data_IF_996754980537
#
_entry.id   IF_996754980537
#
_cell.length_a   1.000
_cell.length_b   1.000
_cell.length_c   1.000
_cell.angle_alpha   90.00
_cell.angle_beta   90.00
_cell.angle_gamma   90.00
#
_symmetry.space_group_name_H-M   'P 1'
#
loop_
_entity.id
_entity.type
_entity.pdbx_description
1 polymer ?
#
# COMPACT_ATOMS: atom_id res chain seq x y z
N UNK A 1 11.71 1.26 -2.82
CA UNK A 1 12.66 1.95 -3.56
C UNK A 1 13.41 2.75 -2.90
N UNK A 2 14.67 3.17 -3.60
CA UNK A 2 16.01 3.68 -2.92
C UNK A 2 16.29 5.07 -3.16
N UNK A 3 15.95 5.42 -3.89
CA UNK A 3 15.73 6.70 -4.78
C UNK A 3 15.89 8.19 -3.64
N UNK A 4 14.98 8.06 -2.94
CA UNK A 4 15.18 9.21 -2.12
C UNK A 4 15.12 8.55 -0.21
N UNK A 5 14.87 9.48 0.56
CA UNK A 5 14.37 9.49 1.75
C UNK A 5 12.95 9.68 1.66
N UNK A 6 12.28 9.18 2.08
CA UNK A 6 11.03 9.37 2.43
C UNK A 6 10.59 10.35 3.79
N UNK A 7 11.28 10.20 4.99
CA UNK A 7 11.37 11.22 6.20
C UNK A 7 11.73 12.48 5.65
N UNK A 8 12.84 12.72 4.38
CA UNK A 8 12.95 14.29 4.43
C UNK A 8 12.07 14.70 3.11
N UNK A 9 11.39 13.62 2.85
CA UNK A 9 10.21 14.25 1.33
C UNK A 9 9.16 14.94 1.88
N UNK A 10 8.80 14.00 3.12
CA UNK A 10 7.54 13.90 3.52
C UNK A 10 7.10 15.16 4.41
N UNK A 11 8.50 16.49 4.59
CA UNK A 11 8.66 17.01 5.85
C UNK A 11 8.08 18.07 5.70
N UNK A 12 7.81 18.27 4.30
CA UNK A 12 6.97 19.51 3.55
C UNK A 12 5.81 19.43 3.03
N UNK A 13 4.90 18.11 3.08
CA UNK A 13 3.99 17.86 2.22
C UNK A 13 2.57 17.83 3.56
N UNK A 14 1.62 18.00 3.35
CA UNK A 14 0.64 18.07 4.36
C UNK A 14 0.26 16.38 4.55
N UNK A 15 -0.03 15.60 4.01
CA UNK A 15 -0.40 14.48 3.97
C UNK A 15 0.78 13.11 3.20
N UNK A 16 0.91 12.35 3.53
CA UNK A 16 1.73 11.25 2.99
C UNK A 16 0.95 10.18 1.85
N UNK A 17 0.91 10.12 0.80
CA UNK A 17 0.14 10.08 -0.65
C UNK A 17 1.51 8.77 -0.98
N UNK A 18 1.07 7.16 -1.15
CA UNK A 18 1.98 6.28 -1.48
C UNK A 18 1.08 5.35 -2.57
N UNK A 19 1.44 4.90 -3.79
CA UNK A 19 1.17 3.81 -4.79
C UNK A 19 1.24 2.39 -4.20
N UNK A 20 0.21 1.52 -4.07
CA UNK A 20 0.60 -0.11 -3.38
C UNK A 20 -0.06 -0.73 -4.35
N UNK A 21 0.92 -1.26 -4.74
CA UNK A 21 0.85 -2.85 -5.69
C UNK A 21 1.30 -3.65 -5.23
N UNK A 22 0.99 -3.87 -3.99
CA UNK A 22 1.94 -5.01 -3.28
C UNK A 22 0.88 -6.21 -2.84
N UNK A 23 1.07 -7.51 -3.31
CA UNK A 23 0.14 -8.57 -3.06
C UNK A 23 0.86 -9.60 -2.03
N UNK A 24 1.77 -9.26 -1.61
CA UNK A 24 2.33 -10.01 -0.16
C UNK A 24 1.68 -9.34 1.07
N UNK A 25 0.82 -10.04 2.07
CA UNK A 25 0.40 -9.36 2.59
C UNK A 25 0.86 -8.57 4.09
N UNK A 26 1.88 -9.41 4.31
CA UNK A 26 2.55 -8.91 5.52
C UNK A 26 3.77 -7.75 4.89
N UNK A 27 4.48 -7.50 3.44
CA UNK A 27 5.01 -6.64 3.31
C UNK A 27 4.05 -5.25 2.56
N UNK A 28 3.04 -5.50 2.64
CA UNK A 28 2.13 -4.67 2.47
C UNK A 28 1.52 -3.75 3.80
N UNK A 29 1.19 -4.97 4.99
CA UNK A 29 1.21 -4.42 5.87
C UNK A 29 2.46 -3.20 6.63
N UNK A 30 3.53 -3.70 6.52
CA UNK A 30 4.71 -3.01 6.84
C UNK A 30 5.22 -1.59 5.86
N UNK A 31 4.78 -1.64 4.27
CA UNK A 31 4.61 -0.67 3.93
C UNK A 31 3.53 0.28 4.16
N UNK A 32 2.04 0.06 4.63
CA UNK A 32 1.48 1.02 4.92
C UNK A 32 1.67 1.86 6.27
N UNK A 33 2.66 0.70 7.43
CA UNK A 33 2.64 0.85 8.43
C UNK A 33 4.16 2.45 7.87
N UNK A 34 4.80 1.45 7.16
CA UNK A 34 6.33 2.98 6.73
C UNK A 34 5.33 4.38 6.39
N UNK A 35 4.51 4.20 5.51
CA UNK A 35 3.87 5.53 4.88
C UNK A 35 2.87 6.46 5.97
N UNK A 36 2.48 6.08 7.43
CA UNK A 36 1.94 6.02 8.08
C UNK A 36 2.72 6.81 9.03
N UNK A 37 4.41 6.22 9.06
CA UNK A 37 5.12 6.50 9.76
C UNK A 37 6.12 8.12 9.33
N UNK A 38 6.02 7.93 8.27
CA UNK A 38 6.88 9.47 7.10
C UNK A 38 6.20 10.37 8.14
N UNK A 39 4.99 10.75 8.55
CA UNK A 39 4.42 11.75 9.23
C UNK A 39 3.48 11.63 10.68
N UNK A 40 3.83 10.08 11.21
CA UNK A 40 3.19 9.83 12.35
C UNK A 40 1.57 10.22 12.23
N UNK A 41 0.60 10.00 10.83
CA UNK A 41 -0.24 10.47 10.38
C UNK A 41 -1.06 9.44 9.62
N UNK A 42 -2.35 9.36 9.58
CA UNK A 42 -2.96 8.60 8.89
C UNK A 42 -2.71 9.08 7.24
N UNK A 43 -2.41 8.08 6.29
CA UNK A 43 -2.11 8.22 4.82
C UNK A 43 -3.12 7.92 3.78
N UNK A 44 -2.90 8.25 2.62
CA UNK A 44 -3.59 8.01 1.48
C UNK A 44 -2.66 6.97 0.34
N UNK A 45 -3.75 5.69 0.00
CA UNK A 45 -3.50 4.98 -1.05
C UNK A 45 -3.50 5.63 -1.91
N UNK A 46 -2.83 6.56 -2.65
CA UNK A 46 -3.07 7.10 -4.13
C UNK A 46 -3.61 6.33 -5.43
N UNK A 47 -2.77 5.06 -5.63
CA UNK A 47 -2.49 4.35 -6.61
C UNK A 47 -2.73 2.86 -6.01
N UNK A 48 -3.61 2.50 -6.43
CA UNK A 48 -3.76 0.69 -5.92
C UNK A 48 -4.43 -0.18 -7.24
N UNK A 49 -4.17 -1.18 -7.86
CA UNK A 49 -4.99 -1.47 -9.51
C UNK A 49 -6.13 -2.20 -8.62
N UNK A 50 -6.87 -2.16 -9.62
CA UNK A 50 -8.41 -2.57 -9.74
C UNK A 50 -7.94 -3.89 -10.43
N UNK A 51 -7.39 -5.04 -9.73
CA UNK A 51 -7.60 -6.31 -10.58
C UNK A 51 -6.61 -6.93 -11.52
N UNK A 52 -5.48 -6.00 -11.57
CA UNK A 52 -3.93 -6.27 -12.14
C UNK A 52 -3.65 -5.15 -12.83
N UNK A 53 -1.98 -4.99 -12.95
CA UNK A 53 -1.19 -4.19 -13.26
C UNK A 53 -0.97 -4.83 -14.60
N UNK A 54 0.10 -3.65 -15.80
CA UNK A 54 0.63 -4.37 -16.97
C UNK A 54 2.00 -4.44 -16.79
N UNK A 55 2.76 -3.49 -15.94
CA UNK A 55 4.35 -4.02 -16.30
C UNK A 55 4.88 -4.86 -15.35
N UNK A 56 4.32 -5.99 -14.42
CA UNK A 56 4.72 -7.02 -13.61
C UNK A 56 4.97 -7.97 -14.90
N UNK A 57 6.36 -9.03 -14.65
CA UNK A 57 6.10 -10.35 -15.44
C UNK A 57 5.53 -11.02 -15.79
N UNK A 58 4.54 -11.38 -14.87
CA UNK A 58 3.14 -12.31 -15.18
C UNK A 58 2.08 -11.25 -14.47
N UNK A 59 1.48 -10.88 -15.64
CA UNK A 59 0.11 -10.05 -14.98
C UNK A 59 -1.27 -10.55 -14.36
N UNK A 60 -1.02 -11.63 -14.02
CA UNK A 60 -2.15 -12.43 -12.85
C UNK A 60 -3.12 -11.49 -12.62
N UNK A 61 -4.32 -11.61 -12.75
CA UNK A 61 -5.48 -10.92 -12.20
C UNK A 61 -5.52 -11.15 -10.54
N UNK A 62 -6.10 -10.48 -9.61
CA UNK A 62 -6.20 -10.63 -8.02
C UNK A 62 -7.33 -11.88 -7.80
N UNK A 63 -7.40 -12.66 -6.57
CA UNK A 63 -8.33 -13.35 -6.51
C UNK A 63 -9.34 -12.86 -6.52
N UNK A 64 -10.55 -13.60 -6.61
CA UNK A 64 -12.11 -13.12 -5.86
C UNK A 64 -12.02 -12.30 -4.64
N UNK A 65 -12.60 -11.68 -4.05
CA UNK A 65 -12.01 -10.72 -2.88
C UNK A 65 -10.93 -10.12 -2.36
N UNK A 66 -10.06 -10.02 -3.36
CA UNK A 66 -8.11 -9.46 -2.82
C UNK A 66 -8.53 -8.45 -3.02
N UNK A 67 -9.13 -7.74 -3.86
CA UNK A 67 -9.05 -6.05 -3.85
C UNK A 67 -9.66 -5.59 -2.93
N UNK A 68 -10.81 -6.40 -2.29
CA UNK A 68 -11.55 -5.80 -1.48
C UNK A 68 -10.67 -6.04 -0.04
N UNK A 69 -9.81 -7.15 -0.17
CA UNK A 69 -9.42 -7.40 1.60
C UNK A 69 -8.23 -6.51 1.41
N UNK A 70 -7.55 -6.13 0.15
CA UNK A 70 -6.16 -5.41 0.63
C UNK A 70 -6.69 -3.64 0.53
N UNK A 71 -7.68 -3.45 -0.12
CA UNK A 71 -8.35 -1.61 0.62
C UNK A 71 -8.63 -1.86 2.22
N UNK A 72 -9.29 -3.35 2.49
CA UNK A 72 -9.74 -3.21 3.90
C UNK A 72 -8.47 -3.28 4.84
N UNK A 73 -7.47 -3.65 4.39
CA UNK A 73 -5.99 -3.79 5.12
C UNK A 73 -5.21 -2.25 5.12
N UNK A 74 -5.20 -1.72 4.13
CA UNK A 74 -4.94 -0.28 3.82
C UNK A 74 -5.70 0.91 5.03
N UNK A 75 -7.33 0.65 4.98
CA UNK A 75 -8.31 1.32 5.70
C UNK A 75 -7.64 0.97 7.37
N UNK A 76 -7.15 -0.47 7.57
CA UNK A 76 -7.12 -1.09 9.15
C UNK A 76 -5.52 -0.97 9.27
N UNK A 77 -4.47 -0.13 8.78
CA UNK A 77 -3.43 0.54 8.66
C UNK A 77 -3.60 1.91 8.76
N UNK A 78 -4.48 2.28 8.84
CA UNK A 78 -4.70 4.12 8.77
C UNK A 78 -4.74 4.97 7.06
N UNK A 79 -5.23 4.17 6.02
CA UNK A 79 -5.78 5.05 5.10
C UNK A 79 -7.20 5.48 4.76
N UNK A 80 -7.14 6.98 5.24
CA UNK A 80 -8.16 7.45 4.96
C UNK A 80 -8.45 7.48 3.70
N UNK A 81 -8.23 7.07 2.56
CA UNK A 81 -8.16 6.96 1.17
C UNK A 81 -7.62 6.21 0.29
N UNK A 82 -8.62 4.89 -0.41
CA UNK A 82 -7.80 3.72 -1.22
C UNK A 82 -8.34 4.43 -2.36
N UNK A 83 -7.17 4.77 -3.61
CA UNK A 83 -7.80 5.28 -5.07
C UNK A 83 -7.15 3.77 -5.86
N UNK A 84 -7.62 3.91 -7.03
CA UNK A 84 -7.37 3.15 -7.92
C UNK A 84 -6.91 3.35 -9.37
N UNK A 85 -5.62 3.32 -10.14
CA UNK A 85 -5.57 3.24 -11.17
C UNK A 85 -5.60 2.39 -11.84
N UNK A 86 -6.63 2.51 -12.50
CA UNK A 86 -7.31 3.98 -13.24
C UNK A 86 -8.71 3.60 -13.15
N UNK A 87 -10.12 4.28 -13.14
CA UNK A 87 -10.60 4.31 -13.38
C UNK A 87 -11.30 3.71 -14.82
N UNK A 88 -10.90 3.88 -16.06
CA UNK A 88 -10.81 3.19 -17.36
C UNK A 88 -9.99 3.77 -18.02
N UNK A 89 -10.00 2.38 -19.26
CA UNK A 89 -8.75 1.73 -20.11
C UNK A 89 -8.36 2.94 -21.09
N UNK A 90 -7.11 3.43 -21.15
CA UNK A 90 -6.24 4.13 -21.54
C UNK A 90 -6.85 3.39 -23.14
N UNK A 91 -6.81 4.05 -24.08
CA UNK A 91 -6.84 3.72 -25.62
C UNK A 91 -5.54 3.01 -26.29
N UNK A 92 -4.47 3.70 -26.07
CA UNK A 92 -3.24 2.93 -26.46
C UNK A 92 -2.09 3.57 -25.49
N UNK A 93 -1.01 3.37 -25.92
CA UNK A 93 -0.02 3.59 -24.90
C UNK A 93 0.30 2.84 -24.45
N UNK A 94 1.56 2.47 -23.12
CA UNK A 94 2.12 1.83 -22.30
C UNK A 94 1.17 1.05 -21.40
N UNK A 95 0.20 1.84 -20.74
CA UNK A 95 -0.76 1.35 -20.00
C UNK A 95 -1.88 0.65 -20.19
N UNK A 96 -2.40 0.77 -22.36
CA UNK A 96 -3.66 0.00 -22.06
C UNK A 96 -4.02 -1.02 -21.99
N UNK A 97 -3.31 -2.14 -21.46
CA UNK A 97 -3.79 -3.10 -20.48
C UNK A 97 -4.01 -3.00 -19.19
N UNK A 98 -3.10 -2.18 -18.64
CA UNK A 98 -3.49 -1.89 -16.68
C UNK A 98 -4.99 -2.68 -16.35
N UNK A 99 -5.14 -2.97 -15.29
CA UNK A 99 -6.48 -2.74 -14.52
C UNK A 99 -7.49 -2.18 -14.93
N UNK A 100 -8.49 -1.96 -14.64
CA UNK A 100 -9.43 -1.05 -14.87
C UNK A 100 -11.11 -1.38 -14.12
N UNK A 101 -11.65 -0.28 -13.99
CA UNK A 101 -12.82 -0.45 -13.23
C UNK A 101 -14.27 0.09 -14.54
N UNK A 102 -13.81 0.86 -15.50
CA UNK A 102 -14.48 0.34 -16.44
C UNK A 102 -13.60 0.38 -18.12
N UNK A 103 -14.58 -0.64 -18.58
CA UNK A 103 -13.78 -0.89 -20.08
C UNK A 103 -12.84 0.50 -21.14
N UNK A 104 -12.47 0.27 -21.69
CA UNK A 104 -12.42 1.13 -23.11
C UNK A 104 -13.52 1.76 -23.66
N UNK A 105 -14.89 0.40 -24.07
CA UNK A 105 -16.02 1.34 -24.32
C UNK A 105 -16.79 1.67 -23.22
N UNK A 106 -16.56 2.00 -22.05
CA UNK A 106 -17.39 2.40 -20.53
C UNK A 106 -18.11 1.61 -20.34
N UNK A 107 -18.37 0.41 -20.47
CA UNK A 107 -18.98 -0.92 -19.50
C UNK A 107 -18.05 -1.26 -18.38
N UNK A 108 -18.84 -1.22 -17.62
CA UNK A 108 -17.88 -2.30 -16.14
C UNK A 108 -16.79 -3.25 -16.54
N UNK A 109 -16.16 -3.18 -16.20
CA UNK A 109 -15.00 -4.24 -15.75
C UNK A 109 -15.74 -5.51 -14.81
N UNK A 110 -15.00 -6.59 -15.29
CA UNK A 110 -15.34 -7.93 -14.15
C UNK A 110 -15.14 -7.26 -12.70
N UNK A 111 -14.25 -6.35 -12.60
CA UNK A 111 -13.91 -5.91 -10.81
C UNK A 111 -15.30 -5.21 -10.42
N UNK A 112 -15.92 -3.88 -10.93
CA UNK A 112 -16.69 -3.57 -11.06
C UNK A 112 -17.71 -3.83 -9.93
N UNK A 113 -18.28 -4.71 -9.67
CA UNK A 113 -19.20 -5.01 -8.54
C UNK A 113 -18.29 -5.40 -6.98
N UNK A 114 -16.98 -5.50 -7.25
CA UNK A 114 -16.34 -5.47 -5.94
C UNK A 114 -16.30 -4.43 -5.41
N UNK A 115 -15.47 -3.53 -6.53
CA UNK A 115 -15.59 -1.68 -6.06
C UNK A 115 -16.74 -1.35 -5.70
N UNK A 116 -17.81 -1.30 -6.20
CA UNK A 116 -19.24 -0.88 -5.81
C UNK A 116 -19.32 -1.49 -4.68
N UNK A 117 -19.30 -2.94 -4.22
CA UNK A 117 -19.45 -3.83 -2.82
C UNK A 117 -18.87 -3.16 -1.62
N UNK A 118 -17.37 -2.69 -1.86
CA UNK A 118 -15.94 -1.97 -1.08
C UNK A 118 -16.68 -0.20 -0.73
N UNK A 119 -16.91 -0.01 -1.78
CA UNK A 119 -17.67 1.87 -1.62
C UNK A 119 -18.93 1.87 -0.77
N UNK A 120 -19.97 1.13 -1.06
CA UNK A 120 -21.20 0.78 0.30
C UNK A 120 -20.51 0.62 1.35
N UNK A 121 -19.45 -0.10 1.69
CA UNK A 121 -18.50 -0.76 3.18
C UNK A 121 -18.08 0.22 3.81
N UNK A 122 -17.80 1.03 2.91
CA UNK A 122 -16.91 2.34 3.38
C UNK A 122 -17.49 3.54 3.87
N UNK A 123 -18.82 3.93 3.02
CA UNK A 123 -19.78 4.79 3.17
C UNK A 123 -20.15 3.95 4.84
N UNK A 124 -20.65 3.49 4.80
CA UNK A 124 -21.20 2.72 6.47
C UNK A 124 -20.34 2.43 7.25
N UNK A 125 -18.92 2.59 7.31
CA UNK A 125 -18.21 2.27 8.14
C UNK A 125 -17.56 3.89 8.42
N UNK A 126 -17.91 4.66 7.56
CA UNK A 126 -17.05 6.01 7.73
C UNK A 126 -17.03 6.69 9.34
N UNK A 127 -18.57 6.61 9.56
CA UNK A 127 -19.02 7.72 10.78
C UNK A 127 -18.31 6.60 11.96
N UNK A 128 -17.71 5.59 11.83
CA UNK A 128 -16.93 4.84 12.69
C UNK A 128 -15.37 4.97 12.87
N UNK A 129 -15.18 5.29 11.49
CA UNK A 129 -13.53 5.30 11.18
C UNK A 129 -13.38 7.28 11.14
N UNK A 130 -13.99 7.68 11.00
CA UNK A 130 -13.41 9.04 10.97
C UNK A 130 -12.92 9.32 11.65
N UNK A 131 -11.82 10.53 11.40
CA UNK A 131 -10.67 10.84 12.94
C UNK A 131 -10.06 9.86 14.29
N UNK A 132 -10.49 8.92 13.39
CA UNK A 132 -9.68 7.58 14.22
C UNK A 132 -7.87 7.66 13.41
N UNK A 133 -7.31 7.11 14.23
CA UNK A 133 -5.88 6.43 13.73
C UNK A 133 -5.56 5.04 14.43
N UNK A 134 -5.12 4.22 13.91
CA UNK A 134 -3.96 2.94 14.89
C UNK A 134 -2.78 3.69 15.80
N UNK A 135 -3.12 2.72 16.97
CA UNK A 135 -2.09 3.40 18.15
C UNK A 135 -1.27 1.93 17.88
N UNK A 136 -0.20 1.77 17.56
CA UNK A 136 0.88 0.92 17.97
C UNK A 136 1.33 1.06 19.50
N UNK A 137 1.73 -0.06 20.52
CA UNK A 137 2.97 -0.10 21.44
C UNK A 137 4.05 -0.67 21.47
N UNK A 138 4.61 -0.67 19.85
CA UNK A 138 5.30 -1.56 19.09
C UNK A 138 5.99 -0.52 17.53
N UNK A 139 7.31 0.06 18.48
CA UNK A 139 7.68 0.43 17.00
C UNK A 139 9.08 -0.64 16.48
N UNK A 140 9.26 -0.29 14.89
CA UNK A 140 10.67 -0.65 14.19
C UNK A 140 11.39 0.21 13.25
N UNK A 141 12.31 0.46 14.05
CA UNK A 141 12.80 1.79 13.43
C UNK A 141 13.20 1.78 11.62
N UNK A 142 13.28 2.98 10.93
CA UNK A 142 13.53 2.31 9.77
C UNK A 142 14.44 3.86 9.23
N UNK A 143 15.61 3.66 9.24
CA UNK A 143 16.37 4.88 8.73
C UNK A 143 16.92 4.19 7.24
N UNK A 144 16.69 5.80 6.96
CA UNK A 144 16.94 5.80 5.31
C UNK A 144 18.64 5.83 4.60
N UNK A 145 19.35 6.18 5.51
CA UNK A 145 21.05 6.31 5.16
C UNK A 145 21.55 5.12 6.22
N UNK A 146 21.17 4.67 6.80
CA UNK A 146 21.36 3.30 7.52
C UNK A 146 21.23 2.37 6.16
N UNK A 147 20.32 2.17 5.94
CA UNK A 147 19.61 1.39 4.58
C UNK A 147 20.73 1.26 3.38
N UNK A 148 21.27 2.53 2.90
CA UNK A 148 21.89 3.41 2.19
C UNK A 148 23.21 2.58 2.51
N UNK A 149 23.74 3.29 3.60
CA UNK A 149 24.96 2.36 4.24
C UNK A 149 25.27 0.97 3.78
N UNK A 150 24.13 0.20 4.40
CA UNK A 150 24.59 -1.08 4.25
C UNK A 150 24.02 -1.79 2.97
N UNK A 151 23.71 -1.55 2.47
CA UNK A 151 23.27 -1.92 0.99
C UNK A 151 24.48 -1.48 0.14
N UNK A 152 24.97 -0.49 0.44
CA UNK A 152 26.58 -0.12 -0.59
C UNK A 152 27.41 -0.83 -0.01
N UNK A 153 27.63 -1.19 1.12
CA UNK A 153 28.89 -2.25 1.71
C UNK A 153 27.87 -3.35 2.35
N UNK A 154 27.67 -4.19 1.73
CA UNK A 154 26.94 -5.65 2.11
C UNK A 154 28.31 -6.22 2.66
N UNK A 155 28.20 -6.86 4.10
CA UNK A 155 28.97 -8.30 4.41
C UNK A 155 28.73 -9.03 3.29
N UNK A 156 27.37 -9.94 3.27
CA UNK A 156 26.97 -11.02 2.62
C UNK A 156 26.08 -10.64 1.51
N UNK A 157 26.37 -10.92 0.09
CA UNK A 157 25.42 -10.52 -1.36
C UNK A 157 24.12 -10.31 -0.84
N UNK A 158 23.37 -11.42 -0.51
CA UNK A 158 22.18 -12.02 -0.48
C UNK A 158 21.59 -11.06 0.82
N UNK A 159 22.52 -10.53 1.69
CA UNK A 159 21.89 -9.74 2.99
C UNK A 159 20.72 -8.49 2.74
N UNK A 160 19.83 -8.44 2.68
CA UNK A 160 19.07 -6.92 2.23
C UNK A 160 17.90 -6.97 3.42
N UNK A 161 18.52 -5.57 4.18
CA UNK A 161 17.97 -4.72 5.52
C UNK A 161 16.27 -4.50 5.27
N UNK A 162 16.09 -4.74 3.83
CA UNK A 162 14.12 -4.37 4.72
C UNK A 162 13.95 -5.94 4.83
N UNK A 163 14.67 -6.97 4.10
CA UNK A 163 13.87 -8.44 4.43
C UNK A 163 14.10 -8.27 5.99
N UNK A 164 15.32 -8.07 6.62
CA UNK A 164 15.44 -8.11 7.81
C UNK A 164 14.88 -7.43 8.77
N UNK A 165 14.23 -6.06 8.35
CA UNK A 165 13.17 -5.60 9.21
C UNK A 165 11.76 -6.05 9.21
N UNK A 166 11.28 -6.58 7.92
CA UNK A 166 9.73 -7.52 7.86
C UNK A 166 9.85 -8.63 8.32
N UNK A 167 11.20 -9.55 8.48
CA UNK A 167 11.29 -10.49 9.30
C UNK A 167 10.70 -10.55 10.64
N UNK A 168 11.18 -9.53 11.18
CA UNK A 168 10.70 -8.78 12.89
C UNK A 168 9.15 -8.72 12.83
N UNK A 169 8.66 -7.61 11.29
CA UNK A 169 7.58 -7.34 11.65
C UNK A 169 6.26 -8.16 11.87
N UNK A 170 6.16 -9.36 11.32
CA UNK A 170 5.19 -10.30 10.94
C UNK A 170 4.61 -10.92 11.98
N UNK A 171 5.96 -11.36 12.93
CA UNK A 171 5.65 -12.04 14.03
C UNK A 171 5.26 -10.68 15.15
N UNK A 172 5.91 -9.81 14.92
CA UNK A 172 5.30 -8.68 15.82
C UNK A 172 4.07 -8.03 15.55
N UNK A 173 3.37 -7.43 14.27
CA UNK A 173 2.08 -7.68 13.73
C UNK A 173 0.93 -8.21 14.61
N UNK A 174 1.41 -9.60 14.43
CA UNK A 174 0.29 -10.55 14.97
C UNK A 174 0.10 -10.88 16.48
N UNK A 175 1.25 -10.58 17.18
CA UNK A 175 0.73 -10.66 18.17
C UNK A 175 0.52 -9.49 19.10
N UNK A 176 1.08 -8.01 18.27
CA UNK A 176 0.82 -6.82 18.74
C UNK A 176 -0.47 -6.25 18.50
N UNK A 177 -1.25 -6.69 17.45
CA UNK A 177 -1.89 -6.50 16.79
C UNK A 177 -1.58 -5.30 15.56
N UNK A 178 -1.27 -3.86 16.09
CA UNK A 178 -0.47 -2.31 15.17
C UNK A 178 1.02 -2.53 15.69
N UNK A 179 2.11 -2.42 14.97
CA UNK A 179 2.89 -1.96 14.49
C UNK A 179 3.25 -0.61 14.10
N UNK A 180 3.75 0.65 14.64
CA UNK A 180 4.41 1.64 13.89
C UNK A 180 6.06 1.28 13.21
N UNK A 181 5.69 1.60 12.06
CA UNK A 181 7.69 1.87 11.16
C UNK A 181 7.74 3.07 11.22
N UNK A 182 8.75 3.64 11.75
CA UNK A 182 9.22 4.95 12.58
C UNK A 182 10.61 5.48 11.66
#
# INVERSE_FOLDING_TARGET
FDGFDGYTLHQSLDLVGWDDYETDWTDNAARHDLARGYKNKNFWVTETDPGFVNWRPNNLAHDKGEVRALAWQAAGHGADAVEYWQWRAALNGQEQYHGVIAGADGNPAPIYPEIQTLGAEFEKAAPALQDTSPHAQVALLHDMPSRWAISFQKQVEDFNPVKALTAFYGPLRHRAGTVDVV
#
